data_IF_720935949777
#
_entry.id   IF_720935949777
#
_cell.length_a   1.000
_cell.length_b   1.000
_cell.length_c   1.000
_cell.angle_alpha   90.00
_cell.angle_beta   90.00
_cell.angle_gamma   90.00
#
_symmetry.space_group_name_H-M   'P 1'
#
loop_
_entity.id
_entity.type
_entity.pdbx_description
1 polymer ?
#
# COMPACT_ATOMS: atom_id res chain seq x y z
N UNK A 1 -30.65 -0.49 8.14
CA UNK A 1 -30.60 -0.10 6.45
C UNK A 1 -29.30 -1.25 6.07
N UNK A 2 -29.06 -1.60 5.18
CA UNK A 2 -28.21 -2.05 4.33
C UNK A 2 -26.55 -1.09 4.19
N UNK A 3 -25.45 -1.18 4.71
CA UNK A 3 -24.56 -0.49 4.56
C UNK A 3 -24.18 -0.51 3.13
N UNK A 4 -23.93 1.17 2.43
CA UNK A 4 -23.13 0.95 1.04
C UNK A 4 -21.97 0.39 1.31
N UNK A 5 -21.16 -0.30 0.37
CA UNK A 5 -19.25 -0.51 0.29
C UNK A 5 -18.77 0.13 0.74
N UNK A 6 -18.88 1.91 0.47
CA UNK A 6 -18.02 2.80 1.60
C UNK A 6 -18.26 3.46 2.72
N UNK A 7 -19.84 2.84 3.36
CA UNK A 7 -19.99 2.86 4.41
C UNK A 7 -19.49 1.98 5.54
N UNK A 8 -19.11 0.66 5.12
CA UNK A 8 -19.06 -0.72 5.49
C UNK A 8 -17.18 -0.42 5.61
N UNK A 9 -16.39 0.23 4.68
CA UNK A 9 -14.87 0.19 4.60
C UNK A 9 -14.87 1.11 5.85
N UNK A 10 -15.39 2.00 5.96
CA UNK A 10 -15.30 3.49 6.95
C UNK A 10 -15.48 3.24 8.21
N UNK A 11 -16.62 2.36 8.21
CA UNK A 11 -17.16 2.07 9.57
C UNK A 11 -16.12 0.68 10.28
N UNK A 12 -15.26 -0.06 9.00
CA UNK A 12 -14.29 -0.71 9.81
C UNK A 12 -12.87 -0.30 9.88
N UNK A 13 -12.72 1.08 9.12
CA UNK A 13 -11.17 1.89 9.62
C UNK A 13 -12.04 1.85 11.01
N UNK A 14 -12.94 2.97 11.30
CA UNK A 14 -13.01 3.45 12.97
C UNK A 14 -13.63 1.67 13.81
N UNK A 15 -13.54 0.90 13.61
CA UNK A 15 -14.10 -0.33 14.17
C UNK A 15 -15.15 -0.27 15.30
N UNK A 16 -16.25 0.24 13.93
CA UNK A 16 -17.62 0.51 14.58
C UNK A 16 -18.44 -1.15 13.80
N UNK A 17 -19.71 -1.06 14.63
CA UNK A 17 -20.36 -2.33 14.37
C UNK A 17 -20.56 -2.29 13.01
N UNK A 18 -20.36 -3.80 12.69
CA UNK A 18 -20.87 -4.01 11.20
C UNK A 18 -21.76 -5.14 10.66
N UNK A 19 -22.31 -5.34 9.67
CA UNK A 19 -23.05 -6.10 9.13
C UNK A 19 -21.95 -7.98 8.84
N UNK A 20 -20.91 -7.46 8.37
CA UNK A 20 -19.91 -8.73 8.02
C UNK A 20 -18.58 -7.55 7.87
N UNK A 21 -17.23 -7.92 7.62
CA UNK A 21 -15.94 -7.49 7.32
C UNK A 21 -16.13 -6.62 5.55
N UNK A 22 -15.36 -5.86 5.44
CA UNK A 22 -15.81 -5.31 4.03
C UNK A 22 -14.57 -6.07 3.44
N UNK A 23 -14.78 -6.86 2.12
CA UNK A 23 -13.93 -7.01 0.98
C UNK A 23 -13.47 -5.92 0.30
N UNK A 24 -11.82 -5.61 0.55
CA UNK A 24 -11.31 -4.54 -0.17
C UNK A 24 -9.94 -4.71 -0.23
N UNK A 25 -9.16 -4.78 -1.10
CA UNK A 25 -8.01 -4.80 -1.68
C UNK A 25 -7.22 -3.54 -1.33
N UNK A 26 -6.32 -3.40 -0.21
CA UNK A 26 -5.99 -2.08 0.08
C UNK A 26 -3.99 -1.85 -1.00
N UNK A 27 -3.63 -3.39 -1.13
CA UNK A 27 -2.45 -3.47 -1.86
C UNK A 27 -2.71 -2.92 -3.47
N UNK A 28 -1.30 -2.79 -4.38
CA UNK A 28 -1.25 -2.74 -5.34
C UNK A 28 -2.23 -3.93 -5.77
N UNK A 29 -3.10 -3.49 -6.93
CA UNK A 29 -4.26 -4.60 -7.30
C UNK A 29 -4.57 -4.32 -8.91
N UNK A 30 -3.81 -4.52 -10.32
CA UNK A 30 -4.42 -4.66 -11.48
C UNK A 30 -4.09 -5.57 -12.18
N UNK A 31 -4.89 -6.38 -12.86
CA UNK A 31 -5.31 -7.58 -13.33
C UNK A 31 -5.18 -7.86 -14.97
N UNK A 32 -4.26 -8.63 -15.89
CA UNK A 32 -4.65 -8.61 -17.13
C UNK A 32 -6.47 -8.69 -17.69
N UNK A 33 -6.42 -9.46 -16.80
CA UNK A 33 -8.20 -9.36 -17.26
C UNK A 33 -8.74 -8.39 -17.03
N UNK A 34 -8.77 -7.75 -15.72
CA UNK A 34 -9.03 -6.19 -15.52
C UNK A 34 -8.63 -4.94 -16.89
N UNK A 35 -7.67 -5.29 -17.10
CA UNK A 35 -6.77 -4.37 -18.71
C UNK A 35 -7.98 -4.60 -19.64
N UNK A 36 -8.07 -5.60 -19.63
CA UNK A 36 -8.84 -5.91 -20.80
C UNK A 36 -10.17 -5.56 -21.04
N UNK A 37 -11.28 -5.90 -19.86
CA UNK A 37 -12.30 -5.27 -19.35
C UNK A 37 -12.26 -3.94 -19.62
N UNK A 38 -11.69 -3.36 -18.87
CA UNK A 38 -12.07 -1.90 -19.24
C UNK A 38 -11.43 -0.93 -20.25
N UNK A 39 -10.11 -1.30 -20.84
CA UNK A 39 -9.89 -0.56 -21.77
C UNK A 39 -9.02 0.48 -21.50
N UNK A 40 -8.00 -0.06 -20.36
CA UNK A 40 -6.79 0.57 -19.46
C UNK A 40 -6.22 -0.27 -19.00
N UNK A 41 -5.04 0.42 -19.99
CA UNK A 41 -3.78 -0.91 -19.50
C UNK A 41 -2.07 -0.61 -19.05
N UNK A 42 -1.72 -1.39 -18.37
CA UNK A 42 -0.02 -1.20 -18.53
C UNK A 42 0.75 -0.86 -19.88
N UNK A 43 1.46 -0.15 -20.10
CA UNK A 43 1.86 1.02 -19.68
C UNK A 43 1.64 2.25 -18.95
N UNK A 44 0.36 2.32 -20.45
CA UNK A 44 0.10 4.00 -19.62
C UNK A 44 -1.13 4.13 -19.18
N UNK A 45 -1.60 3.60 -18.47
CA UNK A 45 -2.51 3.80 -17.44
C UNK A 45 -1.79 3.90 -15.92
N UNK A 46 -0.16 3.82 -15.66
CA UNK A 46 0.68 4.30 -14.77
C UNK A 46 1.06 6.03 -15.30
N UNK A 47 0.83 6.57 -16.39
CA UNK A 47 0.91 8.12 -16.70
C UNK A 47 0.03 8.92 -17.20
N UNK A 48 -1.53 8.08 -17.13
CA UNK A 48 -2.58 9.04 -17.61
C UNK A 48 -3.25 8.96 -16.03
N UNK A 49 -4.00 9.95 -15.67
CA UNK A 49 -4.63 10.37 -14.47
C UNK A 49 -6.06 9.37 -14.99
N UNK A 50 -6.86 9.67 -15.57
CA UNK A 50 -7.75 9.00 -16.17
C UNK A 50 -7.92 7.26 -16.53
N UNK A 51 -6.48 6.89 -17.06
CA UNK A 51 -6.64 5.46 -17.69
C UNK A 51 -5.93 4.96 -16.65
N UNK A 52 -5.54 5.56 -15.32
CA UNK A 52 -5.61 4.66 -14.01
C UNK A 52 -6.81 5.08 -13.05
N UNK A 53 -7.16 6.35 -13.04
CA UNK A 53 -9.10 6.29 -12.65
C UNK A 53 -9.73 4.86 -13.07
N UNK A 54 -9.76 4.78 -14.79
CA UNK A 54 -10.72 4.04 -15.09
C UNK A 54 -9.89 2.42 -14.71
N UNK A 55 -9.05 1.87 -14.77
CA UNK A 55 -8.02 1.12 -14.22
C UNK A 55 -8.36 0.58 -12.63
N UNK A 56 -8.69 1.92 -11.86
CA UNK A 56 -8.58 1.94 -10.28
C UNK A 56 -9.92 1.54 -9.79
N UNK A 57 -11.08 1.66 -10.57
CA UNK A 57 -12.42 1.47 -10.24
C UNK A 57 -12.78 0.24 -10.63
N UNK A 58 -11.85 -0.38 -11.45
CA UNK A 58 -12.29 -1.92 -12.14
C UNK A 58 -12.50 -3.01 -11.31
N UNK A 59 -12.36 -2.86 -10.18
CA UNK A 59 -12.37 -3.92 -8.87
C UNK A 59 -13.70 -3.99 -8.71
N UNK A 60 -14.04 -2.35 -8.70
CA UNK A 60 -15.44 -2.63 -7.53
C UNK A 60 -16.29 -2.45 -8.92
N UNK A 61 -16.24 -1.82 -10.31
CA UNK A 61 -17.20 -2.64 -11.77
C UNK A 61 -17.16 -3.85 -12.12
N UNK A 62 -15.65 -4.36 -12.03
CA UNK A 62 -16.03 -5.66 -12.45
C UNK A 62 -16.76 -6.71 -11.43
N UNK A 63 -16.43 -7.15 -10.30
CA UNK A 63 -16.18 -8.68 -9.10
C UNK A 63 -16.90 -7.16 -8.24
N UNK A 64 -17.35 -6.56 -7.60
CA UNK A 64 -18.36 -5.82 -6.55
C UNK A 64 -16.95 -5.48 -5.49
N UNK A 65 -15.97 -5.62 -5.17
CA UNK A 65 -15.20 -4.59 -3.97
C UNK A 65 -15.68 -3.92 -3.39
N UNK A 66 -15.32 -3.43 -2.51
CA UNK A 66 -15.85 -2.22 -1.83
C UNK A 66 -15.46 -0.88 -1.22
N UNK A 67 -14.12 -1.17 -2.41
CA UNK A 67 -13.55 -0.34 -2.61
C UNK A 67 -13.05 0.40 -4.25
N UNK A 68 -12.33 1.51 -4.47
CA UNK A 68 -11.88 1.92 -5.83
C UNK A 68 -10.31 2.04 -5.23
N UNK A 69 -9.09 1.93 -6.31
CA UNK A 69 -8.03 2.49 -5.72
C UNK A 69 -6.74 2.61 -6.59
N UNK A 70 -5.95 3.55 -6.66
CA UNK A 70 -4.76 4.17 -7.09
C UNK A 70 -3.68 4.32 -6.80
N UNK A 71 -2.35 4.62 -6.93
CA UNK A 71 -1.44 4.20 -7.97
C UNK A 71 -1.29 2.67 -8.07
N UNK A 72 -0.45 2.03 -8.78
CA UNK A 72 -0.76 0.25 -9.08
C UNK A 72 0.85 -0.14 -8.86
N UNK A 73 1.56 0.74 -8.50
CA UNK A 73 3.13 0.39 -8.51
C UNK A 73 3.58 1.54 -6.96
N UNK A 74 5.16 0.79 -6.21
CA UNK A 74 5.71 1.58 -5.51
C UNK A 74 6.93 2.35 -6.29
N UNK A 75 6.95 3.02 -7.57
CA UNK A 75 8.20 3.44 -8.00
C UNK A 75 7.66 4.82 -8.47
N UNK A 76 6.54 5.02 -8.12
CA UNK A 76 5.97 6.97 -9.13
C UNK A 76 6.44 7.84 -8.62
N UNK A 77 7.01 7.59 -7.40
CA UNK A 77 7.60 8.57 -6.43
C UNK A 77 9.14 8.33 -6.39
N UNK A 78 9.99 7.50 -6.40
CA UNK A 78 11.21 7.60 -6.77
C UNK A 78 11.64 8.35 -8.35
N UNK A 79 10.82 7.83 -9.04
CA UNK A 79 10.90 8.45 -10.44
C UNK A 79 10.53 10.04 -10.75
N UNK A 80 10.21 10.83 -9.67
CA UNK A 80 9.55 12.08 -9.46
C UNK A 80 11.01 12.23 -9.41
N UNK A 81 11.35 11.95 -7.69
CA UNK A 81 12.77 12.57 -7.54
C UNK A 81 14.13 12.16 -7.94
N UNK A 82 14.05 11.89 -9.33
CA UNK A 82 15.27 11.23 -10.35
C UNK A 82 15.67 9.75 -10.78
N UNK A 83 15.03 8.86 -10.06
CA UNK A 83 15.35 7.22 -10.51
C UNK A 83 15.22 6.95 -11.62
N UNK A 84 15.98 6.38 -12.44
CA UNK A 84 15.45 5.60 -13.03
C UNK A 84 14.39 4.07 -13.08
N UNK A 85 13.67 4.10 -13.81
CA UNK A 85 12.10 3.27 -13.83
C UNK A 85 11.76 3.00 -15.15
N UNK A 86 11.68 1.63 -14.62
CA UNK A 86 11.24 0.71 -15.83
C UNK A 86 9.96 0.45 -16.08
N UNK A 87 9.34 1.04 -16.94
CA UNK A 87 7.70 1.52 -16.63
C UNK A 87 6.59 1.41 -17.73
N UNK A 88 7.59 0.37 -19.11
CA UNK A 88 7.14 -0.14 -20.12
C UNK A 88 6.34 -1.30 -20.60
N UNK A 89 6.39 -2.76 -19.65
CA UNK A 89 5.35 -3.64 -19.63
C UNK A 89 4.06 -3.67 -19.05
N UNK A 90 3.55 -4.59 -19.80
CA UNK A 90 2.09 -4.46 -19.63
C UNK A 90 1.59 -5.64 -18.65
N UNK A 91 2.64 -6.58 -18.45
CA UNK A 91 2.82 -7.71 -17.54
C UNK A 91 3.42 -7.85 -16.06
N UNK A 92 3.97 -6.65 -16.08
CA UNK A 92 4.57 -6.55 -14.79
C UNK A 92 4.95 -5.25 -14.22
N UNK A 93 4.98 -5.23 -13.02
CA UNK A 93 5.27 -3.47 -12.06
C UNK A 93 6.18 -3.05 -12.72
N UNK A 94 6.31 -1.92 -12.39
CA UNK A 94 7.43 -1.10 -13.00
C UNK A 94 8.69 -1.07 -11.96
N UNK A 95 9.89 -1.12 -12.13
CA UNK A 95 11.05 -1.87 -11.33
C UNK A 95 12.01 0.04 -11.49
N UNK A 96 12.50 -0.28 -10.73
CA UNK A 96 13.44 0.79 -10.31
C UNK A 96 15.13 0.14 -11.18
N UNK A 97 15.54 1.15 -12.24
CA UNK A 97 16.82 0.45 -12.51
C UNK A 97 18.36 1.24 -12.18
N UNK A 98 18.12 2.54 -11.93
CA UNK A 98 18.81 3.29 -11.04
C UNK A 98 18.58 4.13 -10.03
N UNK A 99 19.52 4.22 -9.20
CA UNK A 99 19.50 5.34 -7.94
C UNK A 99 20.44 6.77 -8.59
N UNK A 100 19.37 7.80 -8.21
CA UNK A 100 19.76 8.74 -8.60
C UNK A 100 21.16 9.31 -7.67
N UNK A 101 21.21 9.13 -6.45
CA UNK A 101 22.14 9.51 -5.25
C UNK A 101 23.27 8.46 -4.70
N UNK A 102 23.93 8.91 -4.87
CA UNK A 102 24.83 8.03 -3.80
C UNK A 102 25.26 7.88 -2.67
N UNK A 103 25.21 6.88 -2.20
CA UNK A 103 25.33 6.28 -0.38
C UNK A 103 25.99 5.02 -0.52
N UNK A 104 27.21 5.21 0.08
CA UNK A 104 27.92 3.97 0.16
C UNK A 104 28.87 3.70 1.46
N UNK A 105 28.17 3.44 2.44
CA UNK A 105 28.45 3.53 4.05
C UNK A 105 29.95 2.26 4.22
N UNK A 106 30.09 1.37 3.36
CA UNK A 106 31.39 0.99 3.34
C UNK A 106 32.53 1.48 2.96
N UNK A 107 32.47 2.48 2.04
CA UNK A 107 33.89 3.65 1.74
C UNK A 107 33.22 4.93 2.59
N UNK A 108 32.57 5.20 3.23
CA UNK A 108 31.79 6.04 3.85
C UNK A 108 31.29 7.47 2.99
N UNK A 109 30.68 7.15 1.79
CA UNK A 109 30.96 8.27 0.78
C UNK A 109 29.17 8.16 0.64
N UNK A 110 28.20 9.51 0.73
CA UNK A 110 27.39 10.23 0.77
C UNK A 110 27.04 11.40 -0.09
N UNK A 111 25.69 11.27 -1.21
CA UNK A 111 25.37 12.79 -1.22
C UNK A 111 24.37 13.29 -0.49
N UNK A 112 24.34 14.85 -0.72
CA UNK A 112 23.89 15.64 0.43
C UNK A 112 22.13 15.22 0.11
N UNK A 113 21.42 14.85 1.32
CA UNK A 113 20.01 15.12 0.55
C UNK A 113 18.94 16.34 1.00
N UNK A 114 20.01 17.53 0.99
CA UNK A 114 19.59 18.67 0.84
C UNK A 114 19.34 19.11 -0.65
N UNK A 115 20.00 18.15 -1.44
CA UNK A 115 19.33 18.35 -2.97
C UNK A 115 18.41 17.57 -3.40
N UNK A 116 17.75 17.61 -2.41
CA UNK A 116 16.04 16.50 -2.89
C UNK A 116 15.36 18.18 -3.69
N UNK A 117 14.07 17.56 -4.11
CA UNK A 117 13.51 18.21 -4.39
C UNK A 117 12.17 18.90 -3.27
N UNK A 118 11.80 19.66 -3.28
CA UNK A 118 11.05 20.47 -2.59
C UNK A 118 9.25 19.46 -2.21
N UNK A 119 8.69 19.21 -1.32
CA UNK A 119 6.96 18.77 -1.83
C UNK A 119 6.42 19.28 -2.22
N UNK A 120 6.68 20.29 -2.35
CA UNK A 120 5.04 21.24 -3.59
C UNK A 120 5.85 20.86 -4.70
N UNK A 121 6.87 20.99 -4.97
CA UNK A 121 7.68 20.48 -6.48
C UNK A 121 7.24 19.39 -6.70
N UNK A 122 7.64 18.39 -5.84
CA UNK A 122 7.17 16.95 -5.88
C UNK A 122 5.80 16.70 -6.12
N UNK A 123 5.10 17.28 -5.72
CA UNK A 123 3.48 16.61 -5.89
C UNK A 123 2.20 17.32 -7.07
N UNK A 124 3.39 19.02 -7.41
CA UNK A 124 2.61 19.76 -8.94
C UNK A 124 3.52 18.68 -10.20
N UNK A 125 4.17 17.91 -10.18
CA UNK A 125 4.51 17.64 -11.48
C UNK A 125 4.89 15.38 -11.18
N UNK A 126 4.96 14.99 -12.95
CA UNK A 126 5.26 13.76 -12.95
C UNK A 126 3.78 12.66 -12.58
N UNK A 127 4.13 11.17 -12.64
CA UNK A 127 3.54 10.46 -11.78
C UNK A 127 2.62 10.44 -10.35
N UNK A 128 3.21 10.97 -9.73
CA UNK A 128 2.54 11.53 -8.35
C UNK A 128 1.05 12.62 -8.38
N UNK A 129 1.21 13.52 -9.57
CA UNK A 129 0.71 14.73 -10.23
C UNK A 129 -0.51 13.98 -10.68
N UNK A 130 -0.70 12.74 -11.17
CA UNK A 130 -1.18 11.98 -12.66
C UNK A 130 -2.06 11.13 -11.30
N UNK A 131 -1.47 10.66 -9.99
CA UNK A 131 -2.13 9.65 -9.42
C UNK A 131 -3.21 10.99 -8.29
N UNK A 132 -2.88 11.82 -8.24
CA UNK A 132 -3.37 12.77 -6.79
C UNK A 132 -5.08 13.26 -8.10
N UNK A 133 -4.64 13.16 -9.40
CA UNK A 133 -6.02 13.76 -10.34
C UNK A 133 -6.65 12.19 -10.36
N UNK A 134 -6.16 11.37 -10.93
CA UNK A 134 -6.75 10.26 -10.70
C UNK A 134 -7.53 9.97 -9.25
N UNK A 135 -7.33 10.49 -8.58
CA UNK A 135 -7.98 10.33 -7.04
C UNK A 135 -9.31 11.55 -6.94
N UNK A 136 -9.38 12.52 -7.59
CA UNK A 136 -9.94 13.51 -7.89
C UNK A 136 -11.11 13.17 -9.24
N UNK A 137 -10.99 12.36 -9.97
CA UNK A 137 -11.60 11.54 -10.86
C UNK A 137 -12.38 10.47 -10.02
N UNK A 138 -12.08 9.20 -9.74
CA UNK A 138 -12.48 8.39 -8.79
C UNK A 138 -13.26 9.36 -7.22
N UNK A 139 -12.83 9.53 -7.13
CA UNK A 139 -13.81 10.54 -5.93
C UNK A 139 -15.48 11.43 -6.56
N UNK A 140 -14.99 11.61 -7.60
CA UNK A 140 -16.14 12.39 -8.43
C UNK A 140 -17.26 10.98 -8.81
N UNK A 141 -16.53 10.16 -9.02
CA UNK A 141 -17.16 9.20 -10.32
C UNK A 141 -17.89 7.89 -9.12
N UNK A 142 -17.24 7.82 -7.97
CA UNK A 142 -17.09 6.15 -7.03
C UNK A 142 -17.35 6.71 -5.64
N UNK A 143 -17.08 8.15 -4.99
CA UNK A 143 -16.70 8.72 -3.56
C UNK A 143 -17.86 8.70 -2.77
N UNK A 144 -19.50 8.46 -3.31
CA UNK A 144 -20.76 8.18 -2.70
C UNK A 144 -21.06 6.89 -2.20
N UNK A 145 -20.42 5.68 -3.30
CA UNK A 145 -20.91 4.74 -3.27
C UNK A 145 -19.56 3.58 -3.05
N UNK A 146 -18.64 3.55 -3.08
CA UNK A 146 -17.21 3.07 -2.91
C UNK A 146 -16.44 3.47 -1.72
N UNK A 147 -15.41 3.10 -0.90
CA UNK A 147 -14.27 3.77 -0.39
C UNK A 147 -13.15 3.83 -1.23
N UNK A 148 -12.71 5.43 -1.47
CA UNK A 148 -11.51 5.62 -2.53
C UNK A 148 -9.99 5.78 -1.31
N UNK A 149 -9.23 4.56 -2.02
CA UNK A 149 -7.99 4.15 -1.37
C UNK A 149 -7.15 5.02 -2.18
N UNK A 150 -6.15 5.57 -1.74
CA UNK A 150 -4.36 6.00 -2.22
C UNK A 150 -3.79 4.57 -1.67
N UNK A 151 -2.84 5.03 -2.54
CA UNK A 151 -1.42 3.99 -2.31
C UNK A 151 0.01 5.28 -2.37
N UNK A 152 0.88 4.92 -1.10
CA UNK A 152 2.00 5.83 -1.54
C UNK A 152 3.03 4.70 -0.96
N UNK A 153 4.67 5.12 -1.14
CA UNK A 153 5.94 4.44 -0.38
C UNK A 153 6.13 5.05 0.79
N UNK A 154 6.41 4.47 1.90
CA UNK A 154 7.29 4.68 3.09
C UNK A 154 8.35 5.19 3.03
N UNK A 155 8.64 6.02 4.30
CA UNK A 155 10.12 7.00 3.83
C UNK A 155 11.27 5.88 3.90
N UNK A 156 11.43 5.17 4.52
CA UNK A 156 12.05 3.83 4.72
C UNK A 156 12.60 3.34 2.92
N UNK A 157 11.55 3.25 2.67
CA UNK A 157 11.27 2.24 1.09
C UNK A 157 11.65 3.12 0.07
N UNK A 158 11.03 4.49 0.48
CA UNK A 158 11.40 5.70 -0.90
C UNK A 158 12.98 5.59 -0.91
N UNK A 159 13.45 6.17 0.34
CA UNK A 159 14.95 6.13 0.64
C UNK A 159 15.76 5.29 0.17
N UNK A 160 14.94 4.21 0.31
CA UNK A 160 16.09 3.22 -0.44
C UNK A 160 15.85 2.95 -1.91
N UNK A 161 14.62 3.47 -2.24
CA UNK A 161 14.80 3.26 -4.13
C UNK A 161 15.44 4.78 -4.51
N UNK A 162 15.67 5.76 -3.63
CA UNK A 162 16.73 6.82 -3.94
C UNK A 162 18.27 6.07 -4.26
N UNK A 163 18.77 5.54 -2.99
CA UNK A 163 20.27 5.68 -2.70
C UNK A 163 20.44 4.29 -2.67
N UNK A 164 19.88 2.90 -2.81
CA UNK A 164 19.88 1.83 -3.03
C UNK A 164 19.67 1.20 -1.83
N UNK A 165 18.79 0.12 -1.57
CA UNK A 165 18.42 -0.18 -0.68
C UNK A 165 19.01 -1.46 0.33
N UNK A 166 19.94 -1.34 -0.37
CA UNK A 166 20.93 -2.99 -0.16
C UNK A 166 21.95 -2.24 0.88
N UNK A 167 22.75 -0.89 0.30
CA UNK A 167 23.36 -0.28 0.64
C UNK A 167 22.64 0.82 2.58
N UNK A 168 21.60 1.03 1.76
CA UNK A 168 20.77 1.54 3.00
C UNK A 168 20.74 0.62 4.18
N UNK A 169 20.23 -0.51 3.91
CA UNK A 169 20.06 -2.08 5.36
C UNK A 169 21.57 -1.77 5.91
N UNK A 170 22.56 -1.84 5.22
CA UNK A 170 23.91 -2.14 5.44
C UNK A 170 24.38 -0.77 6.22
N UNK A 171 23.59 0.36 5.93
CA UNK A 171 23.97 1.73 6.75
C UNK A 171 23.29 1.68 7.82
N UNK A 172 22.22 1.06 8.33
CA UNK A 172 21.62 1.06 9.61
C UNK A 172 22.52 0.13 10.65
N UNK A 173 23.54 -0.66 9.93
CA UNK A 173 24.60 -1.34 11.12
C UNK A 173 25.98 -0.37 10.89
N UNK A 174 26.08 0.32 9.94
CA UNK A 174 27.84 1.37 10.05
C UNK A 174 27.51 2.76 9.82
N UNK A 175 26.91 3.48 9.42
CA UNK A 175 26.17 4.54 9.39
C UNK A 175 24.84 4.97 9.79
N UNK A 176 24.27 4.59 10.86
CA UNK A 176 22.43 4.98 11.29
C UNK A 176 22.39 6.56 11.13
N UNK A 177 22.96 7.44 11.49
CA UNK A 177 23.01 8.51 11.26
C UNK A 177 22.92 9.11 10.00
N UNK A 178 23.45 8.68 8.81
CA UNK A 178 23.44 8.97 7.28
C UNK A 178 22.18 8.33 7.04
N UNK A 179 21.66 7.15 7.47
CA UNK A 179 20.40 7.12 6.89
C UNK A 179 19.61 7.42 7.42
N UNK A 180 19.22 8.31 8.64
CA UNK A 180 18.12 8.94 9.65
C UNK A 180 18.66 10.16 8.98
N UNK A 181 20.01 11.17 8.68
CA UNK A 181 19.28 12.32 7.94
C UNK A 181 18.83 12.01 6.57
N UNK A 182 19.27 10.53 5.56
CA UNK A 182 18.57 10.69 4.33
C UNK A 182 16.81 10.14 4.49
N UNK A 183 16.63 9.84 5.51
CA UNK A 183 14.93 9.19 5.57
C UNK A 183 14.14 10.38 6.43
N UNK A 184 15.10 11.14 7.02
CA UNK A 184 14.25 12.17 7.60
C UNK A 184 14.35 13.47 6.63
N UNK A 185 15.18 14.01 5.27
CA UNK A 185 14.91 14.29 4.10
C UNK A 185 13.89 14.21 3.41
N UNK A 186 13.19 12.84 3.15
CA UNK A 186 12.29 12.41 1.95
C UNK A 186 10.84 12.76 3.00
N UNK A 187 11.02 12.11 4.69
CA UNK A 187 9.61 12.43 5.31
C UNK A 187 8.76 13.38 4.87
N UNK A 188 9.07 14.70 4.51
CA UNK A 188 8.24 15.74 4.20
C UNK A 188 7.54 15.58 3.14
N UNK A 189 8.32 14.81 1.88
CA UNK A 189 7.80 14.50 0.44
C UNK A 189 6.60 13.29 0.78
N UNK A 190 6.98 12.43 1.96
CA UNK A 190 6.08 11.51 1.34
C UNK A 190 4.76 12.07 2.81
N UNK A 191 4.95 13.24 3.61
CA UNK A 191 3.74 13.52 4.18
C UNK A 191 2.97 14.76 3.15
N UNK A 192 3.62 15.32 2.83
CA UNK A 192 3.02 16.12 1.27
C UNK A 192 2.14 15.50 0.59
N UNK A 193 2.76 14.41 -0.12
CA UNK A 193 1.74 13.53 -1.06
C UNK A 193 0.95 12.73 -0.30
N UNK A 194 1.09 12.22 1.06
CA UNK A 194 0.03 11.75 2.01
C UNK A 194 -1.33 12.42 1.63
N UNK A 195 -0.83 13.94 2.13
CA UNK A 195 -2.37 14.78 2.30
C UNK A 195 -2.88 15.26 1.28
N UNK A 196 -1.63 15.59 0.30
CA UNK A 196 -2.41 15.81 -1.12
C UNK A 196 -3.22 14.83 -1.72
N UNK A 197 -2.92 13.33 -1.62
CA UNK A 197 -4.00 12.34 -1.71
C UNK A 197 -5.19 11.97 -1.18
N UNK A 198 -4.95 12.89 0.19
CA UNK A 198 -6.31 12.75 1.36
C UNK A 198 -7.36 13.99 0.49
N UNK A 199 -6.86 14.98 0.05
CA UNK A 199 -7.31 16.15 -0.42
C UNK A 199 -8.10 15.79 -1.47
N UNK A 200 -7.21 15.43 -2.29
CA UNK A 200 -7.98 14.59 -3.74
C UNK A 200 -9.10 13.78 -3.44
N UNK A 201 -9.79 13.89 -2.26
CA UNK A 201 -10.96 12.82 -1.82
C UNK A 201 -10.59 11.09 -1.70
N UNK A 202 -9.25 10.98 -1.36
CA UNK A 202 -8.92 9.57 -0.64
C UNK A 202 -9.48 9.33 0.56
N UNK A 203 -10.39 8.62 0.74
CA UNK A 203 -10.75 8.02 2.32
C UNK A 203 -9.81 7.22 3.27
N UNK A 204 -8.81 6.38 2.65
CA UNK A 204 -7.61 5.63 2.86
C UNK A 204 -6.21 5.99 2.49
N UNK A 205 -5.44 5.92 3.23
CA UNK A 205 -4.07 6.36 2.46
C UNK A 205 -3.12 4.80 2.73
N UNK A 206 -3.14 4.20 2.25
CA UNK A 206 -2.28 2.89 2.76
C UNK A 206 -0.56 2.89 2.29
N UNK A 207 0.22 2.88 2.83
CA UNK A 207 1.49 3.25 2.83
C UNK A 207 2.46 1.65 2.82
N UNK A 208 2.51 1.54 1.78
CA UNK A 208 3.87 0.32 1.98
C UNK A 208 5.18 0.69 1.86
N UNK A 209 5.24 0.17 3.17
CA UNK A 209 7.17 0.01 3.83
C UNK A 209 7.46 -0.96 3.63
N UNK A 210 7.91 -2.17 2.23
CA UNK A 210 8.54 -3.55 2.71
C UNK A 210 10.01 -3.61 3.02
N UNK A 211 10.92 -2.48 2.82
CA UNK A 211 12.02 -2.22 3.54
C UNK A 211 12.31 -2.68 5.23
N UNK A 212 11.13 -1.93 5.71
CA UNK A 212 10.77 -2.31 7.11
C UNK A 212 10.65 -3.76 7.65
N UNK A 213 10.56 -4.61 6.53
CA UNK A 213 10.15 -6.44 7.07
C UNK A 213 11.51 -6.79 7.42
N UNK A 214 11.17 -7.72 8.60
CA UNK A 214 11.95 -8.48 9.14
C UNK A 214 12.66 -9.93 8.48
N UNK A 215 11.81 -9.81 7.02
CA UNK A 215 12.82 -10.71 5.98
C UNK A 215 14.28 -9.67 5.84
N UNK A 216 14.01 -8.23 6.18
CA UNK A 216 15.45 -7.58 5.38
C UNK A 216 16.09 -6.92 6.99
N UNK A 217 15.38 -6.37 7.96
CA UNK A 217 16.00 -5.49 9.43
C UNK A 217 15.85 -6.69 10.12
N UNK A 218 16.52 -6.64 11.28
CA UNK A 218 16.50 -7.24 13.23
C UNK A 218 15.46 -6.13 12.95
N UNK A 219 14.24 -7.27 13.98
CA UNK A 219 12.96 -6.78 14.65
C UNK A 219 13.54 -5.00 15.30
N UNK A 220 14.46 -5.12 15.94
CA UNK A 220 14.96 -4.37 17.16
C UNK A 220 15.54 -2.69 16.00
N UNK A 221 15.67 -3.13 14.70
CA UNK A 221 15.86 -2.09 14.14
C UNK A 221 14.50 -1.32 13.53
N UNK A 222 13.45 -1.97 13.66
CA UNK A 222 12.03 -1.48 12.70
C UNK A 222 12.07 0.12 13.30
N UNK A 223 11.58 0.59 14.64
CA UNK A 223 11.39 2.13 15.13
C UNK A 223 12.48 2.51 14.85
N UNK A 224 13.79 2.60 14.48
CA UNK A 224 14.61 3.49 14.18
C UNK A 224 14.71 3.47 12.51
N UNK A 225 14.58 2.51 12.30
CA UNK A 225 14.95 2.71 10.65
C UNK A 225 13.37 3.14 9.53
N UNK A 226 12.45 2.48 10.07
CA UNK A 226 11.23 3.14 9.78
C UNK A 226 10.20 3.59 10.21
N UNK A 227 9.73 3.08 12.18
CA UNK A 227 8.78 3.39 12.92
C UNK A 227 8.66 4.92 13.20
N UNK A 228 9.62 5.59 13.89
CA UNK A 228 9.41 6.70 13.67
C UNK A 228 9.01 7.66 12.81
N UNK A 229 9.33 7.03 11.63
CA UNK A 229 9.39 7.86 10.53
C UNK A 229 7.68 7.56 9.83
N UNK A 230 7.77 6.90 9.70
CA UNK A 230 6.27 6.48 9.84
C UNK A 230 5.47 7.20 10.24
N UNK A 231 5.48 7.56 11.53
CA UNK A 231 5.05 8.26 12.60
C UNK A 231 4.60 9.21 11.98
N UNK A 232 5.67 9.99 11.85
CA UNK A 232 5.66 11.25 11.45
C UNK A 232 4.95 11.72 10.09
N UNK A 233 5.24 10.51 9.01
CA UNK A 233 4.72 11.21 7.75
C UNK A 233 3.32 10.59 7.49
N UNK A 234 2.73 9.47 7.92
CA UNK A 234 1.54 9.28 8.05
C UNK A 234 0.13 9.66 9.10
N UNK A 235 0.53 11.27 9.38
CA UNK A 235 -0.64 11.99 10.09
C UNK A 235 -1.62 11.91 9.49
N UNK A 236 -2.95 11.37 9.69
CA UNK A 236 -4.18 11.20 8.75
C UNK A 236 -4.95 12.56 9.14
N UNK A 237 -5.37 13.45 8.35
CA UNK A 237 -6.56 14.49 8.34
C UNK A 237 -8.10 14.31 8.72
N UNK A 238 -8.04 14.73 9.39
CA UNK A 238 -9.57 14.83 10.31
C UNK A 238 -10.46 14.03 9.08
N UNK A 239 -11.27 12.54 9.72
CA UNK A 239 -12.02 12.05 8.76
C UNK A 239 -11.48 11.12 7.87
N UNK A 240 -10.43 11.00 8.02
CA UNK A 240 -9.70 10.13 6.79
C UNK A 240 -8.62 9.44 7.63
N UNK A 241 -8.19 8.19 7.12
CA UNK A 241 -7.61 7.23 7.42
C UNK A 241 -5.79 6.69 6.92
N UNK A 242 -5.10 5.93 7.80
CA UNK A 242 -3.61 5.43 6.93
C UNK A 242 -3.57 3.90 7.40
N UNK A 243 -3.26 3.05 6.72
CA UNK A 243 -2.54 2.09 7.00
C UNK A 243 -1.53 1.68 6.20
N UNK A 244 -0.43 1.34 6.92
CA UNK A 244 1.02 0.85 6.98
C UNK A 244 0.79 -0.62 6.79
N UNK A 245 1.79 -0.52 5.69
CA UNK A 245 1.79 -2.09 4.64
C UNK A 245 2.75 -2.54 4.68
N UNK A 246 2.95 -3.65 5.49
CA UNK A 246 4.51 -4.23 5.24
C UNK A 246 4.51 -5.76 4.76
N UNK A 247 5.32 -5.95 4.06
CA UNK A 247 4.77 -7.64 3.71
C UNK A 247 6.14 -8.10 4.44
N UNK A 248 6.11 -9.94 4.60
CA UNK A 248 6.94 -10.87 4.44
C UNK A 248 6.40 -11.13 6.11
N UNK A 249 7.54 -11.88 7.46
CA UNK A 249 7.02 -12.17 8.93
C UNK A 249 7.04 -11.26 9.47
N UNK A 250 6.09 -10.23 9.52
CA UNK A 250 5.81 -8.96 10.37
C UNK A 250 5.09 -9.40 12.04
N UNK A 251 5.45 -10.63 12.44
CA UNK A 251 5.02 -11.05 13.34
C UNK A 251 6.08 -10.45 14.60
N UNK A 252 7.44 -10.47 14.73
CA UNK A 252 8.22 -9.87 15.35
C UNK A 252 7.89 -8.33 15.87
N UNK A 253 7.23 -7.82 14.76
CA UNK A 253 7.24 -6.55 14.82
C UNK A 253 5.97 -5.74 14.87
N UNK A 254 4.61 -6.46 14.96
CA UNK A 254 3.46 -5.87 15.00
C UNK A 254 2.52 -5.20 15.94
N UNK A 255 3.60 -4.91 17.06
CA UNK A 255 3.27 -4.32 18.33
C UNK A 255 4.21 -2.80 18.09
N UNK A 256 5.10 -2.98 17.23
CA UNK A 256 5.86 -1.62 17.03
C UNK A 256 4.95 -1.16 15.68
N UNK A 257 4.72 -1.90 14.37
CA UNK A 257 3.79 -1.58 13.63
C UNK A 257 2.48 -0.37 14.18
N UNK A 258 1.82 -1.15 15.43
CA UNK A 258 0.47 -0.40 16.43
C UNK A 258 1.27 0.38 16.87
N UNK A 259 2.80 0.69 17.15
CA UNK A 259 2.74 1.85 18.07
C UNK A 259 2.98 3.53 17.04
N UNK A 260 3.26 2.90 15.57
CA UNK A 260 3.16 3.99 14.51
C UNK A 260 2.30 4.79 14.89
N UNK A 261 0.87 4.44 15.34
CA UNK A 261 -0.19 5.66 15.60
C UNK A 261 -0.97 5.42 14.19
N UNK A 262 -0.75 4.45 13.38
CA UNK A 262 -1.55 4.36 11.86
C UNK A 262 -3.08 3.84 12.16
N UNK A 263 -4.06 3.82 11.68
CA UNK A 263 -5.00 3.70 11.62
C UNK A 263 -5.34 1.87 11.59
N UNK A 264 -4.36 1.36 10.92
CA UNK A 264 -4.69 0.05 10.51
C UNK A 264 -3.26 -0.09 9.93
N UNK A 265 -3.43 -1.78 10.00
CA UNK A 265 -1.84 -2.31 9.54
C UNK A 265 -2.39 -3.37 8.72
N UNK A 266 -1.68 -3.56 7.48
CA UNK A 266 -1.71 -4.34 6.84
C UNK A 266 -0.48 -5.21 6.48
N UNK A 267 -1.22 -6.95 6.66
CA UNK A 267 -0.04 -8.02 6.85
C UNK A 267 -0.13 -9.17 6.24
N UNK A 268 0.99 -9.43 5.38
CA UNK A 268 0.64 -10.82 4.65
C UNK A 268 0.32 -12.22 5.45
N UNK A 269 0.11 -13.12 4.63
CA UNK A 269 -0.24 -14.61 4.93
C UNK A 269 0.96 -15.08 5.89
N UNK A 270 2.09 -14.53 5.81
CA UNK A 270 3.18 -15.45 6.64
C UNK A 270 3.03 -15.37 8.11
N UNK A 271 2.01 -14.44 8.74
CA UNK A 271 1.76 -14.47 9.63
C UNK A 271 0.52 -15.00 9.84
N UNK A 272 0.14 -16.06 10.74
CA UNK A 272 -1.33 -16.85 10.80
C UNK A 272 -2.14 -15.60 11.07
N UNK A 273 -3.44 -15.35 10.67
CA UNK A 273 -4.52 -14.23 11.21
C UNK A 273 -4.99 -14.56 12.53
N UNK A 274 -5.11 -15.70 12.95
CA UNK A 274 -5.14 -16.01 14.62
C UNK A 274 -4.09 -15.53 15.45
N UNK A 275 -3.05 -15.81 15.09
CA UNK A 275 -1.74 -15.35 15.88
C UNK A 275 -1.49 -13.62 15.70
N UNK A 276 -1.70 -12.91 14.48
CA UNK A 276 -2.10 -11.99 14.52
C UNK A 276 -2.94 -11.10 15.30
N UNK A 277 -4.34 -11.67 15.52
CA UNK A 277 -5.36 -10.38 15.60
C UNK A 277 -5.19 -11.46 17.30
N UNK A 278 -4.65 -12.22 17.95
CA UNK A 278 -4.33 -12.27 19.66
C UNK A 278 -3.42 -10.88 19.78
N UNK A 279 -2.54 -10.84 18.79
CA UNK A 279 -1.36 -9.73 19.30
C UNK A 279 -1.28 -8.54 19.04
N UNK A 280 -1.68 -8.20 18.28
CA UNK A 280 -2.53 -6.97 17.76
C UNK A 280 -3.78 -6.42 19.10
N UNK A 281 -4.30 -7.44 19.43
CA UNK A 281 -5.57 -7.29 20.51
C UNK A 281 -6.28 -6.11 20.24
N UNK A 282 -6.98 -6.20 19.33
CA UNK A 282 -8.07 -4.88 18.77
C UNK A 282 -7.47 -3.59 19.18
N UNK A 283 -6.42 -3.45 18.68
CA UNK A 283 -5.81 -1.78 19.15
C UNK A 283 -5.56 -1.05 18.11
N UNK A 284 -5.53 -1.83 16.89
CA UNK A 284 -5.56 -0.90 15.78
C UNK A 284 -6.35 -1.87 14.36
N UNK A 285 -6.65 -1.63 13.64
CA UNK A 285 -7.36 -2.03 12.16
C UNK A 285 -6.78 -3.15 11.73
N UNK A 286 -6.98 -4.34 11.43
CA UNK A 286 -6.35 -5.30 11.08
C UNK A 286 -6.85 -5.37 9.57
N UNK A 287 -5.86 -5.49 8.33
CA UNK A 287 -6.16 -5.37 7.01
C UNK A 287 -5.53 -6.93 6.49
N UNK A 288 -5.81 -7.31 5.59
CA UNK A 288 -5.58 -8.39 5.36
C UNK A 288 -6.13 -9.86 5.42
N UNK A 289 -5.52 -11.04 5.32
CA UNK A 289 -4.71 -11.46 4.87
C UNK A 289 -4.43 -12.82 3.63
N UNK A 290 -5.54 -12.79 2.65
CA UNK A 290 -5.34 -13.81 1.50
C UNK A 290 -4.30 -13.86 0.85
N UNK A 291 -3.57 -14.80 0.94
CA UNK A 291 -2.27 -14.68 0.46
C UNK A 291 -1.95 -14.26 -0.95
N UNK A 292 -1.36 -13.73 -1.66
CA UNK A 292 -1.42 -13.02 -3.18
C UNK A 292 -0.77 -13.93 -4.06
N UNK A 293 0.25 -14.81 -3.57
CA UNK A 293 0.72 -15.78 -4.98
C UNK A 293 0.37 -17.06 -4.29
N UNK A 294 -0.11 -17.66 -3.10
CA UNK A 294 -1.49 -18.98 -2.97
C UNK A 294 -2.16 -18.63 -1.84
N UNK A 295 -3.34 -18.37 -1.96
CA UNK A 295 -4.09 -19.15 -3.44
C UNK A 295 -4.30 -17.82 -4.15
N UNK A 296 -4.26 -16.95 -4.20
CA UNK A 296 -4.71 -15.87 -5.06
C UNK A 296 -4.57 -16.24 -6.40
N UNK A 297 -3.06 -16.41 -6.82
CA UNK A 297 -2.76 -16.47 -8.07
C UNK A 297 -2.53 -18.01 -8.70
N UNK A 298 -2.49 -18.60 -7.68
CA UNK A 298 -1.68 -20.25 -8.05
C UNK A 298 -2.92 -21.43 -7.60
N UNK A 299 -4.02 -20.30 -6.81
CA UNK A 299 -4.90 -21.55 -6.07
C UNK A 299 -6.18 -21.93 -6.72
N UNK A 300 -7.00 -22.42 -5.82
CA UNK A 300 -8.43 -22.08 -7.00
C UNK A 300 -9.09 -21.96 -6.28
N UNK A 301 -10.34 -20.94 -6.45
CA UNK A 301 -11.73 -20.22 -5.80
C UNK A 301 -12.13 -21.10 -4.34
N UNK A 302 -12.03 -22.09 -4.68
CA UNK A 302 -12.03 -22.44 -3.11
C UNK A 302 -11.23 -22.66 -1.99
N UNK A 303 -9.99 -22.77 -2.42
CA UNK A 303 -8.88 -22.01 -1.52
C UNK A 303 -8.92 -20.96 -0.74
N UNK A 304 -9.28 -20.13 -2.31
CA UNK A 304 -9.50 -18.41 -1.99
C UNK A 304 -10.33 -18.28 -0.66
N UNK A 305 -11.90 -18.85 -1.13
CA UNK A 305 -12.77 -19.15 -0.22
C UNK A 305 -12.27 -19.16 1.18
N UNK A 306 -11.90 -20.28 1.49
CA UNK A 306 -11.48 -20.83 2.74
C UNK A 306 -10.77 -19.95 3.57
N UNK A 307 -9.73 -19.52 2.67
CA UNK A 307 -8.74 -18.29 3.23
C UNK A 307 -9.32 -16.87 3.77
N UNK A 308 -10.04 -16.57 2.56
CA UNK A 308 -10.66 -15.51 2.88
C UNK A 308 -11.47 -15.54 4.55
N UNK A 309 -12.62 -16.80 4.79
CA UNK A 309 -13.42 -17.10 5.52
C UNK A 309 -12.51 -16.59 6.67
N UNK A 310 -10.92 -17.90 6.61
CA UNK A 310 -10.67 -17.97 8.22
C UNK A 310 -9.99 -16.43 8.36
N UNK A 311 -9.29 -15.46 7.86
CA UNK A 311 -9.29 -13.75 8.15
C UNK A 311 -10.17 -13.56 8.53
N UNK A 312 -11.99 -13.36 8.13
CA UNK A 312 -12.50 -12.95 8.58
C UNK A 312 -13.04 -13.45 9.96
N UNK A 313 -12.78 -14.95 10.37
CA UNK A 313 -13.43 -15.29 11.58
C UNK A 313 -12.24 -15.11 12.39
N UNK A 314 -11.29 -14.90 12.56
CA UNK A 314 -9.72 -14.77 12.92
C UNK A 314 -10.07 -13.31 13.50
N UNK A 315 -10.57 -11.84 13.16
CA UNK A 315 -11.27 -10.67 13.56
C UNK A 315 -10.52 -9.86 12.48
N UNK A 316 -9.98 -10.05 11.18
CA UNK A 316 -9.64 -8.97 10.54
C UNK A 316 -10.76 -8.12 10.06
N UNK A 317 -10.64 -6.44 10.37
CA UNK A 317 -11.58 -5.76 10.17
C UNK A 317 -11.91 -5.82 8.38
N UNK A 318 -10.57 -5.41 7.58
CA UNK A 318 -11.00 -5.23 6.07
C UNK A 318 -10.37 -7.01 5.75
N UNK A 319 -11.30 -7.72 4.62
CA UNK A 319 -10.40 -8.69 3.90
C UNK A 319 -9.79 -8.39 2.94
N UNK A 320 -8.38 -8.62 2.48
CA UNK A 320 -7.70 -8.11 1.24
C UNK A 320 -6.75 -9.40 1.08
N UNK A 321 -6.00 -9.36 -0.28
CA UNK A 321 -4.63 -9.91 -0.09
C UNK A 321 -3.88 -9.49 1.20
N UNK A 322 -2.82 -10.21 1.36
CA UNK A 322 -2.04 -10.31 2.35
C UNK A 322 -0.98 -9.40 1.67
N UNK A 323 -0.69 -9.20 0.23
CA UNK A 323 0.34 -8.24 -0.51
C UNK A 323 -0.37 -7.82 -1.89
N UNK A 324 0.42 -7.07 -2.94
CA UNK A 324 0.19 -7.17 -4.21
C UNK A 324 -0.14 -7.99 -4.99
N UNK A 325 -1.19 -8.13 -5.47
CA UNK A 325 -1.38 -9.28 -5.93
C UNK A 325 -1.05 -9.37 -7.92
N UNK A 326 -0.77 -10.65 -7.99
CA UNK A 326 -0.09 -10.64 -9.50
C UNK A 326 -0.65 -10.21 -10.69
N UNK A 327 -0.38 -10.02 -11.85
CA UNK A 327 -0.90 -9.19 -12.95
C UNK A 327 -1.81 -10.44 -13.69
N UNK A 328 -1.46 -11.55 -13.58
CA UNK A 328 -1.91 -12.81 -14.19
C UNK A 328 -3.31 -13.60 -13.14
N UNK A 329 -3.08 -12.92 -11.74
CA UNK A 329 -4.62 -13.48 -11.30
C UNK A 329 -5.65 -13.87 -11.84
N UNK A 330 -6.16 -14.76 -11.68
CA UNK A 330 -7.23 -15.20 -12.54
C UNK A 330 -8.55 -14.60 -11.82
N UNK A 331 -9.67 -13.84 -12.60
CA UNK A 331 -10.49 -13.95 -12.25
C UNK A 331 -12.09 -14.36 -11.13
N UNK A 332 -11.72 -15.51 -12.06
CA UNK A 332 -12.50 -16.32 -11.12
C UNK A 332 -11.79 -16.66 -9.14
N UNK A 333 -10.23 -16.39 -9.19
CA UNK A 333 -9.87 -16.09 -7.86
C UNK A 333 -10.61 -14.57 -7.28
N UNK A 334 -10.31 -13.78 -8.02
CA UNK A 334 -11.50 -12.64 -8.06
C UNK A 334 -12.67 -12.66 -6.86
N UNK A 335 -13.09 -13.35 -8.07
CA UNK A 335 -14.79 -13.61 -8.02
C UNK A 335 -15.28 -13.82 -6.44
N UNK A 336 -14.29 -15.34 -6.37
CA UNK A 336 -14.44 -16.32 -5.23
C UNK A 336 -13.84 -15.24 -3.74
N UNK A 337 -12.88 -14.23 -4.16
CA UNK A 337 -12.67 -13.95 -2.46
C UNK A 337 -13.99 -12.90 -2.31
N UNK A 338 -14.73 -12.21 -3.06
CA UNK A 338 -15.50 -11.29 -3.15
C UNK A 338 -16.94 -11.92 -2.68
N UNK A 339 -17.05 -13.11 -3.36
CA UNK A 339 -18.63 -13.80 -3.01
C UNK A 339 -18.20 -14.45 -1.49
N UNK A 340 -16.88 -15.47 -1.58
CA UNK A 340 -16.54 -15.66 0.09
C UNK A 340 -17.23 -14.70 1.52
N UNK A 341 -16.81 -12.77 1.21
CA UNK A 341 -17.16 -12.02 2.05
C UNK A 341 -18.53 -11.88 1.96
N UNK A 342 -19.08 -11.97 1.27
CA UNK A 342 -20.08 -11.09 1.14
C UNK A 342 -21.77 -12.59 1.46
N UNK A 343 -21.12 -13.57 1.25
CA UNK A 343 -21.87 -15.17 1.95
C UNK A 343 -22.06 -14.74 3.27
N UNK A 344 -21.33 -14.03 4.32
CA UNK A 344 -20.97 -13.91 5.53
C UNK A 344 -22.22 -12.85 6.47
N UNK A 345 -22.99 -11.59 4.77
CA UNK A 345 -24.27 -11.23 5.68
C UNK A 345 -25.36 -11.45 5.82
#
# INVERSE_FOLDING_TARGET
MTMTPRDRVLAAMKQESLDRPPVAIFTQAATLGQMEKVGAAWPEAHKSAELMAKLGTAQADIFGFERVRAPFCLTAEAERLGATVQVDKKDASPMIKSHPFHFDPMMSEYDDPANLMSPEEFIAGGRPAEAIKAMELMAKSHGETHAIVAGNTGPFTLTGNLVNTENMVFGMMMAPEEVDKWVNAVNPIVTAYTHALMDAGADVVQCSEPSGSTDMLAPDMFEDAAGKHVKESLKPKDGKFTVLHICGDTYPILEQMVATGVTGISIEEKVEPEKAADKVGGKTVLVGNVGSVRPLFQGTPEEVEAAAKRSAAAGFNVISSGCGIAVATPDANMEALVRAIKSLA
#
